data_IF_216275552737
#
_entry.id   IF_216275552737
#
_cell.length_a   1.000
_cell.length_b   1.000
_cell.length_c   1.000
_cell.angle_alpha   90.00
_cell.angle_beta   90.00
_cell.angle_gamma   90.00
#
_symmetry.space_group_name_H-M   'P 1'
#
loop_
_entity.id
_entity.type
_entity.pdbx_description
1 polymer ?
#
# COMPACT_ATOMS: atom_id res chain seq x y z
N UNK A 1 2.41 8.95 16.64
CA UNK A 1 3.71 9.31 16.09
C UNK A 1 4.42 10.88 17.58
N UNK A 2 3.56 11.12 18.33
CA UNK A 2 4.32 11.80 19.89
C UNK A 2 5.47 11.50 20.33
N UNK A 3 5.81 9.72 20.10
CA UNK A 3 6.85 8.74 20.20
C UNK A 3 8.31 9.50 19.83
N UNK A 4 8.27 9.48 18.38
CA UNK A 4 9.38 9.57 17.79
C UNK A 4 10.11 10.95 17.89
N UNK A 5 8.90 12.34 18.20
CA UNK A 5 9.28 13.82 18.34
C UNK A 5 10.17 14.19 19.75
N UNK A 6 10.23 13.38 20.53
CA UNK A 6 10.94 13.22 21.85
C UNK A 6 11.62 12.18 22.65
N UNK A 7 12.47 11.47 20.83
CA UNK A 7 13.37 10.57 21.30
C UNK A 7 14.46 10.95 21.14
N UNK A 8 15.33 11.19 21.69
CA UNK A 8 16.94 11.86 21.78
C UNK A 8 17.74 11.17 20.75
N UNK A 9 17.55 9.75 20.41
CA UNK A 9 18.38 9.31 19.48
C UNK A 9 17.94 9.18 17.91
N UNK A 10 16.19 9.74 17.64
CA UNK A 10 15.71 9.88 16.51
C UNK A 10 16.00 11.04 16.15
N UNK A 11 16.53 12.19 16.71
CA UNK A 11 16.69 13.58 16.52
C UNK A 11 15.99 14.08 15.26
N UNK A 12 14.67 14.86 15.30
CA UNK A 12 14.38 15.85 14.31
C UNK A 12 14.30 15.42 13.13
N UNK A 13 13.90 13.49 12.96
CA UNK A 13 13.59 13.08 11.58
C UNK A 13 12.33 13.32 11.13
N UNK A 14 12.83 14.49 9.90
CA UNK A 14 11.26 15.47 9.93
C UNK A 14 11.09 14.05 8.01
N UNK A 15 11.53 13.21 8.11
CA UNK A 15 11.51 12.91 6.69
C UNK A 15 10.93 10.89 7.01
N UNK A 16 9.87 10.83 6.76
CA UNK A 16 9.55 9.30 6.12
C UNK A 16 9.88 8.62 4.73
N UNK A 17 10.95 8.04 4.94
CA UNK A 17 11.18 7.14 3.40
C UNK A 17 10.63 5.67 3.74
N UNK A 18 9.70 5.83 2.68
CA UNK A 18 8.99 4.16 2.79
C UNK A 18 8.49 3.51 1.63
N UNK A 19 7.51 2.61 0.83
CA UNK A 19 7.30 2.13 -0.41
C UNK A 19 5.78 1.07 0.10
N UNK A 20 5.79 0.79 -1.00
CA UNK A 20 4.62 -0.13 -1.14
C UNK A 20 3.86 -1.27 -0.35
N UNK A 21 3.77 -0.69 1.59
CA UNK A 21 3.33 -1.45 2.44
C UNK A 21 2.41 -1.68 2.56
N UNK A 22 2.43 -3.13 2.86
CA UNK A 22 1.55 -4.33 2.73
C UNK A 22 1.03 -5.02 1.35
N UNK A 23 1.06 -4.04 0.45
CA UNK A 23 0.72 -4.10 -1.06
C UNK A 23 1.29 -5.31 -1.61
N UNK A 24 2.12 -6.57 -1.26
CA UNK A 24 2.78 -7.87 -2.00
C UNK A 24 1.94 -9.00 -1.11
N UNK A 25 2.42 -9.39 -0.51
CA UNK A 25 1.62 -10.56 0.61
C UNK A 25 0.28 -10.51 1.48
N UNK A 26 0.02 -8.89 1.69
CA UNK A 26 -1.46 -8.53 2.30
C UNK A 26 -2.43 -8.08 0.88
N UNK A 27 -1.92 -8.44 -0.29
CA UNK A 27 -3.05 -7.80 -1.37
C UNK A 27 -3.69 -6.39 -1.40
N UNK A 28 -3.05 -5.48 -0.39
CA UNK A 28 -3.66 -4.18 -0.29
C UNK A 28 -3.03 -3.26 -1.42
N UNK A 29 -4.28 -2.26 -1.71
CA UNK A 29 -4.05 -1.60 -2.71
C UNK A 29 -3.13 -0.37 -2.26
N UNK A 30 -2.41 -0.45 -3.51
CA UNK A 30 -1.12 0.18 -3.90
C UNK A 30 -1.09 2.20 -3.42
N UNK A 31 -2.16 2.42 -4.28
CA UNK A 31 -2.97 3.77 -4.37
C UNK A 31 -3.76 4.04 -3.06
N UNK A 32 -4.53 3.42 -2.49
CA UNK A 32 -5.02 3.58 -1.23
C UNK A 32 -3.99 3.62 -0.17
N UNK A 33 -2.50 2.58 -0.14
CA UNK A 33 -1.88 2.80 1.04
C UNK A 33 -0.79 3.75 1.21
N UNK A 34 -0.89 4.31 -0.54
CA UNK A 34 0.30 5.78 -0.84
C UNK A 34 -0.88 6.78 -0.03
N UNK A 35 -1.87 7.13 -0.26
CA UNK A 35 -2.67 8.11 0.46
C UNK A 35 -2.74 8.06 2.20
N UNK A 36 -2.84 7.06 2.27
CA UNK A 36 -3.30 6.60 3.76
C UNK A 36 -1.69 7.10 4.53
N UNK A 37 -0.26 6.80 3.91
CA UNK A 37 1.09 7.41 4.19
C UNK A 37 0.45 8.87 4.15
N UNK A 38 0.65 9.32 2.87
CA UNK A 38 1.02 11.17 2.48
C UNK A 38 -0.49 11.40 3.43
N UNK A 39 -1.21 11.16 3.88
CA UNK A 39 -2.15 11.88 4.68
C UNK A 39 -1.58 12.09 6.43
N UNK A 40 -0.94 10.58 6.78
CA UNK A 40 -0.33 10.46 8.28
C UNK A 40 0.54 11.35 7.84
N UNK A 41 1.59 11.37 7.20
CA UNK A 41 2.74 12.03 7.06
C UNK A 41 2.46 13.78 7.16
N UNK A 42 1.36 14.20 6.43
CA UNK A 42 1.04 15.61 6.76
C UNK A 42 0.48 16.08 7.92
N UNK A 43 -0.45 15.08 8.88
CA UNK A 43 -1.01 15.03 10.34
C UNK A 43 0.51 15.09 10.89
N UNK A 44 1.14 14.35 10.99
CA UNK A 44 2.45 14.32 11.67
C UNK A 44 3.30 15.63 11.51
N UNK A 45 3.61 16.13 10.62
CA UNK A 45 3.93 17.30 9.90
C UNK A 45 5.57 16.89 9.43
N UNK A 46 5.79 15.63 8.77
CA UNK A 46 7.04 15.15 8.44
C UNK A 46 6.62 15.13 7.03
N UNK A 47 8.18 14.98 6.01
CA UNK A 47 8.16 14.54 4.26
C UNK A 47 8.23 13.68 4.47
N UNK A 48 7.13 13.07 3.13
CA UNK A 48 7.23 11.63 3.18
C UNK A 48 8.23 11.36 1.67
N UNK A 49 9.00 10.43 1.82
CA UNK A 49 9.70 9.48 0.04
C UNK A 49 8.89 8.63 -0.03
N UNK A 50 7.84 8.45 -0.91
CA UNK A 50 7.44 7.13 -1.35
C UNK A 50 8.57 6.39 -2.11
N UNK A 51 8.97 5.24 -2.45
CA UNK A 51 10.26 4.50 -3.02
C UNK A 51 9.12 3.32 -4.04
N UNK A 52 8.67 3.17 -5.27
CA UNK A 52 7.94 2.34 -6.07
C UNK A 52 8.80 1.67 -6.82
N UNK A 53 8.40 0.13 -6.62
CA UNK A 53 8.77 -0.31 -7.43
C UNK A 53 8.26 -0.54 -9.03
N UNK A 54 9.18 0.05 -9.90
CA UNK A 54 8.79 0.14 -11.39
C UNK A 54 8.54 1.59 -11.95
N UNK A 55 7.97 1.75 -12.69
CA UNK A 55 7.41 3.33 -13.42
C UNK A 55 7.07 4.38 -13.00
N UNK A 56 6.36 3.82 -11.33
CA UNK A 56 5.39 5.18 -10.85
C UNK A 56 4.18 5.58 -11.05
N UNK A 57 4.04 5.22 -12.33
CA UNK A 57 2.79 5.69 -13.32
C UNK A 57 1.28 5.46 -12.32
N UNK A 58 1.37 3.82 -11.98
CA UNK A 58 0.69 3.45 -11.26
C UNK A 58 -0.25 4.30 -10.09
N UNK A 59 0.38 5.26 -9.66
CA UNK A 59 0.31 6.02 -8.12
C UNK A 59 -0.57 7.38 -8.86
N UNK A 60 -0.87 7.38 -10.16
CA UNK A 60 -0.97 8.95 -11.01
C UNK A 60 -2.59 9.12 -10.26
N UNK A 61 -3.32 7.81 -10.36
CA UNK A 61 -4.78 8.88 -9.55
C UNK A 61 -5.03 9.10 -8.07
N UNK A 62 -3.45 8.54 -7.48
CA UNK A 62 -3.59 8.40 -6.03
C UNK A 62 -2.90 10.16 -5.75
N UNK A 63 -2.02 10.36 -6.61
CA UNK A 63 -1.64 12.49 -6.55
C UNK A 63 -3.19 12.86 -6.91
N UNK A 64 -3.48 12.57 -8.36
CA UNK A 64 -4.76 13.47 -8.42
C UNK A 64 -5.77 13.54 -7.32
N UNK A 65 -6.10 12.39 -6.55
CA UNK A 65 -6.74 12.19 -5.46
C UNK A 65 -6.28 13.21 -4.25
N UNK A 66 -4.68 13.30 -3.61
CA UNK A 66 -4.26 13.93 -2.99
C UNK A 66 -4.58 15.69 -3.74
N UNK A 67 -4.27 15.90 -4.84
CA UNK A 67 -4.26 16.93 -5.21
C UNK A 67 -5.52 18.05 -5.18
N UNK A 68 -6.30 17.21 -5.56
CA UNK A 68 -7.92 17.48 -5.13
C UNK A 68 -8.53 18.05 -4.12
N UNK A 69 -8.15 16.73 -3.03
CA UNK A 69 -8.35 16.93 -1.64
C UNK A 69 -7.43 18.26 -1.03
N UNK A 70 -6.32 18.89 -1.35
CA UNK A 70 -5.49 20.04 -1.69
C UNK A 70 -6.32 21.38 -2.31
N UNK A 71 -6.60 21.18 -3.24
CA UNK A 71 -7.29 22.54 -3.97
C UNK A 71 -8.73 22.64 -3.06
N UNK A 72 -9.74 21.29 -2.78
CA UNK A 72 -11.22 21.81 -2.22
C UNK A 72 -10.48 21.84 -0.77
N UNK A 73 -9.11 21.91 -0.41
CA UNK A 73 -9.08 22.26 1.26
C UNK A 73 -9.80 21.37 2.07
N UNK A 74 -10.20 19.94 1.84
CA UNK A 74 -10.49 19.02 2.97
C UNK A 74 -9.89 18.78 3.88
N UNK A 75 -10.86 18.49 5.28
CA UNK A 75 -10.02 18.26 6.48
C UNK A 75 -9.94 16.84 6.53
N UNK A 76 -8.51 16.78 7.57
CA UNK A 76 -8.29 14.79 7.72
C UNK A 76 -9.46 14.20 7.47
N UNK A 77 -10.93 14.41 8.19
CA UNK A 77 -11.87 13.64 8.07
C UNK A 77 -12.28 13.43 6.63
N UNK A 78 -12.57 14.33 6.23
CA UNK A 78 -13.00 14.40 4.70
C UNK A 78 -12.69 13.92 3.74
N UNK A 79 -11.38 13.99 3.76
CA UNK A 79 -10.24 13.46 2.73
C UNK A 79 -10.48 12.00 3.26
N UNK A 80 -10.44 11.45 4.22
CA UNK A 80 -10.49 9.69 4.83
C UNK A 80 -11.95 9.40 4.61
N UNK A 81 -13.10 10.13 4.59
CA UNK A 81 -14.40 9.81 4.03
C UNK A 81 -14.25 9.47 2.85
N UNK A 82 -13.86 10.64 1.82
CA UNK A 82 -14.01 10.32 0.98
C UNK A 82 -12.99 9.26 0.17
N UNK A 83 -12.35 8.98 0.67
CA UNK A 83 -11.20 7.83 0.22
C UNK A 83 -11.61 6.47 0.39
N UNK A 84 -12.85 6.49 1.64
CA UNK A 84 -13.70 5.18 1.93
C UNK A 84 -14.73 4.97 1.01
N UNK A 85 -15.10 6.78 0.73
CA UNK A 85 -16.14 6.33 0.09
C UNK A 85 -15.70 5.75 -1.70
N UNK A 86 -14.72 6.02 -2.26
CA UNK A 86 -14.01 5.64 -3.24
C UNK A 86 -13.35 4.15 -2.90
N UNK A 87 -13.06 3.65 -2.31
CA UNK A 87 -12.67 2.48 -2.32
C UNK A 87 -13.87 1.25 -2.09
N UNK A 88 -15.04 1.59 -1.50
CA UNK A 88 -16.64 1.43 -2.10
C UNK A 88 -16.76 1.58 -3.37
N UNK A 89 -17.01 2.07 -4.20
CA UNK A 89 -17.36 2.57 -5.00
C UNK A 89 -16.57 2.67 -6.53
N UNK A 90 -15.24 2.29 -6.45
CA UNK A 90 -14.44 2.01 -7.58
C UNK A 90 -13.39 1.19 -7.57
N UNK A 91 -14.37 0.00 -8.36
CA UNK A 91 -13.26 -1.86 -8.25
C UNK A 91 -11.37 -1.26 -8.79
N UNK A 92 -10.80 -0.11 -8.93
CA UNK A 92 -9.60 0.29 -9.35
C UNK A 92 -9.02 0.69 -8.06
N UNK A 93 -9.71 0.97 -7.00
CA UNK A 93 -8.90 1.37 -5.37
C UNK A 93 -9.62 0.53 -4.39
N UNK A 94 -10.04 -0.88 -4.75
CA UNK A 94 -10.70 -2.10 -3.96
C UNK A 94 -9.23 -3.27 -3.83
N UNK A 95 -9.25 -3.83 -2.99
CA UNK A 95 -8.01 -4.82 -2.58
C UNK A 95 -7.90 -5.95 -3.74
N UNK A 96 -6.98 -6.58 -4.31
CA UNK A 96 -6.32 -7.26 -4.87
C UNK A 96 -6.40 -9.00 -4.07
N UNK A 97 -7.32 -8.82 -3.09
CA UNK A 97 -7.35 -10.26 -2.13
C UNK A 97 -8.92 -10.82 -3.33
N UNK A 98 -7.99 -12.36 -3.46
CA UNK A 98 -9.26 -13.24 -4.08
C UNK A 98 -9.18 -14.27 -3.41
N UNK A 99 -10.52 -14.10 -2.62
CA UNK A 99 -10.83 -14.93 -1.74
C UNK A 99 -10.47 -16.55 -2.27
N UNK A 100 -11.23 -16.72 -3.58
CA UNK A 100 -11.28 -18.23 -4.49
C UNK A 100 -9.57 -18.48 -4.93
N UNK A 101 -9.08 -17.33 -5.08
CA UNK A 101 -7.07 -17.57 -5.75
C UNK A 101 -6.73 -18.14 -4.62
N UNK A 102 -6.92 -17.20 -3.38
CA UNK A 102 -6.28 -17.95 -2.32
C UNK A 102 -6.29 -19.52 -1.95
N UNK A 103 -7.36 -19.91 -1.92
CA UNK A 103 -8.08 -21.32 -1.81
C UNK A 103 -7.44 -22.17 -2.34
N UNK A 104 -7.51 -22.27 -3.55
CA UNK A 104 -6.40 -23.06 -4.97
C UNK A 104 -5.08 -23.28 -4.52
N UNK A 105 -4.56 -21.67 -3.55
CA UNK A 105 -3.07 -21.87 -3.02
C UNK A 105 -3.22 -23.14 -1.96
N UNK A 106 -4.11 -22.87 -1.38
CA UNK A 106 -3.89 -23.83 0.05
C UNK A 106 -4.51 -24.82 -0.05
N UNK A 107 -5.21 -25.39 -1.37
CA UNK A 107 -6.01 -26.48 -1.85
C UNK A 107 -5.21 -27.67 -2.33
N UNK A 108 -3.83 -26.91 -3.25
CA UNK A 108 -3.04 -27.74 -3.92
C UNK A 108 -2.40 -28.58 -2.62
N UNK A 109 -2.19 -28.56 -1.80
CA UNK A 109 -1.31 -29.22 -0.60
C UNK A 109 -1.51 -30.84 -0.18
N UNK A 110 -2.77 -31.46 -1.00
CA UNK A 110 -3.11 -32.59 -1.18
C UNK A 110 -2.77 -33.25 -2.37
N UNK A 111 -2.35 -33.01 -3.40
CA UNK A 111 -1.78 -34.26 -4.37
C UNK A 111 -0.75 -34.83 -4.46
N UNK A 112 -1.72 -36.42 -4.20
CA UNK A 112 -0.74 -37.13 -4.00
C UNK A 112 0.47 -37.40 -5.34
N UNK A 113 2.39 -37.45 -4.60
CA UNK A 113 3.05 -37.87 -4.88
C UNK A 113 2.82 -39.23 -6.00
N UNK A 114 2.15 -39.33 -7.26
CA UNK A 114 3.03 -39.87 -8.23
C UNK A 114 3.85 -39.44 -8.78
N UNK A 115 5.72 -40.36 -8.88
CA UNK A 115 6.82 -40.23 -9.39
C UNK A 115 6.33 -40.21 -10.85
N UNK A 116 7.10 -39.62 -11.09
CA UNK A 116 7.65 -39.42 -12.67
C UNK A 116 8.22 -37.45 -12.93
N UNK A 117 9.72 -38.20 -13.25
CA UNK A 117 10.77 -37.24 -12.88
C UNK A 117 10.60 -36.06 -13.99
N UNK A 118 11.45 -34.97 -13.15
CA UNK A 118 11.70 -34.05 -14.20
C UNK A 118 12.53 -32.43 -13.04
N UNK A 119 14.12 -33.19 -13.12
CA UNK A 119 14.75 -31.96 -12.73
C UNK A 119 14.52 -30.35 -12.93
N UNK A 120 14.53 -29.59 -12.83
CA UNK A 120 14.22 -27.73 -12.85
C UNK A 120 15.50 -27.72 -12.11
N UNK A 121 16.60 -27.39 -12.32
CA UNK A 121 17.59 -26.73 -11.77
C UNK A 121 17.00 -24.69 -12.21
N UNK A 122 16.88 -24.16 -11.44
CA UNK A 122 16.42 -22.47 -10.98
C UNK A 122 18.19 -22.18 -10.29
N UNK A 123 18.83 -21.71 -11.06
CA UNK A 123 20.46 -20.69 -10.47
C UNK A 123 20.05 -19.45 -9.92
N UNK A 124 20.50 -19.47 -8.68
CA UNK A 124 21.01 -17.89 -8.26
C UNK A 124 21.51 -17.13 -8.92
#
# INVERSE_FOLDING_TARGET
FVAAKHDPDLGTCSQVATGSWGCGAFYNNERVMFVIQALAAGLAGVDLTHHVLGDGMRLGPAFDFLEDALIKKMTMADALDHLAAKCSSDPAWQTKFDPERARRFVGGATGTSTAAGGQIQAKI
#
